data_IF_328266961651
#
_entry.id   IF_328266961651
#
_cell.length_a   1.000
_cell.length_b   1.000
_cell.length_c   1.000
_cell.angle_alpha   90.00
_cell.angle_beta   90.00
_cell.angle_gamma   90.00
#
_symmetry.space_group_name_H-M   'P 1'
#
loop_
_entity.id
_entity.type
_entity.pdbx_description
1 polymer ?
#
# COMPACT_ATOMS: atom_id res chain seq x y z
N UNK A 1 -15.62 14.30 59.41
CA UNK A 1 -14.22 14.75 58.79
C UNK A 1 -14.25 14.27 57.57
N UNK A 2 -14.74 15.31 56.60
CA UNK A 2 -13.73 16.40 56.11
C UNK A 2 -12.68 16.05 55.25
N UNK A 3 -12.97 16.67 53.89
CA UNK A 3 -11.83 16.43 52.70
C UNK A 3 -11.57 14.91 51.89
N UNK A 4 -11.33 15.09 50.61
CA UNK A 4 -11.15 15.80 49.75
C UNK A 4 -12.32 15.35 48.15
N UNK A 5 -12.47 16.71 47.20
CA UNK A 5 -12.44 16.00 46.08
C UNK A 5 -11.67 16.28 45.05
N UNK A 6 -11.50 15.73 44.41
CA UNK A 6 -10.30 15.85 43.02
C UNK A 6 -10.49 15.19 41.80
N UNK A 7 -10.85 16.23 41.17
CA UNK A 7 -11.28 16.54 39.64
C UNK A 7 -10.08 16.43 38.20
N UNK A 8 -11.10 15.60 37.24
CA UNK A 8 -10.51 15.39 35.79
C UNK A 8 -8.93 14.85 35.63
N UNK A 9 -9.00 14.16 34.58
CA UNK A 9 -8.32 14.09 33.35
C UNK A 9 -9.14 12.91 32.06
N UNK A 10 -9.94 13.46 30.88
CA UNK A 10 -9.94 12.88 30.07
C UNK A 10 -9.44 11.28 29.70
N UNK A 11 -10.19 10.45 29.62
CA UNK A 11 -9.95 9.77 28.33
C UNK A 11 -9.96 9.85 27.28
N UNK A 12 -9.01 10.83 26.68
CA UNK A 12 -9.01 10.94 25.15
C UNK A 12 -8.03 9.72 24.17
N UNK A 13 -8.62 9.53 23.33
CA UNK A 13 -8.07 8.36 22.34
C UNK A 13 -6.33 7.92 22.93
N UNK A 14 -5.74 7.14 23.46
CA UNK A 14 -4.75 6.59 23.15
C UNK A 14 -4.04 5.63 24.23
N UNK A 15 -3.63 4.35 24.07
CA UNK A 15 -3.37 3.29 24.48
C UNK A 15 -4.00 2.16 23.70
N UNK A 16 -3.17 0.66 23.02
CA UNK A 16 -2.18 0.63 23.13
C UNK A 16 -2.13 -0.82 24.26
N UNK A 17 -3.51 -1.76 24.21
CA UNK A 17 -3.88 -2.56 25.16
C UNK A 17 -3.86 -3.87 23.58
N UNK A 18 -2.42 -4.61 24.13
CA UNK A 18 -2.40 -5.79 22.91
C UNK A 18 -3.18 -6.87 22.92
N UNK A 19 -3.87 -6.70 21.65
CA UNK A 19 -4.22 -7.64 20.71
C UNK A 19 -3.26 -8.09 19.66
N UNK A 20 -2.11 -8.85 19.79
CA UNK A 20 -0.86 -9.46 18.63
C UNK A 20 -1.72 -10.61 18.21
N UNK A 21 -2.86 -9.96 17.21
CA UNK A 21 -3.19 -11.13 15.92
C UNK A 21 -2.73 -10.35 15.24
N UNK A 22 -1.75 -11.15 13.73
CA UNK A 22 -1.74 -10.54 12.65
C UNK A 22 -2.37 -9.55 12.18
N UNK A 23 -1.55 -8.25 11.69
CA UNK A 23 -3.11 -7.30 11.50
C UNK A 23 -3.04 -7.78 9.68
N UNK A 24 -3.78 -7.37 8.83
CA UNK A 24 -3.87 -7.62 7.44
C UNK A 24 -3.45 -6.41 6.72
N UNK A 25 -2.57 -7.05 5.63
CA UNK A 25 -2.41 -5.50 4.93
C UNK A 25 -3.56 -4.68 4.62
N UNK A 26 -3.04 -3.52 4.87
CA UNK A 26 -3.91 -2.26 4.72
C UNK A 26 -4.64 -2.20 3.73
N UNK A 27 -5.94 -2.05 3.25
CA UNK A 27 -6.65 -1.82 2.32
C UNK A 27 -6.98 -0.12 2.30
N UNK A 28 -6.33 0.19 0.90
CA UNK A 28 -6.63 1.50 0.52
C UNK A 28 -8.61 1.57 -0.54
N UNK A 29 -8.89 1.96 0.04
CA UNK A 29 -10.22 2.35 -0.33
C UNK A 29 -10.84 3.68 -0.96
N UNK A 30 -11.27 4.25 -1.90
CA UNK A 30 -11.35 5.22 -2.33
C UNK A 30 -10.51 6.48 -2.76
N UNK A 31 -11.18 7.73 -3.21
CA UNK A 31 -9.87 8.75 -3.20
C UNK A 31 -10.13 9.87 -4.38
N UNK A 32 -11.15 10.46 -4.64
CA UNK A 32 -11.00 11.31 -5.93
C UNK A 32 -9.73 11.35 -5.95
N UNK A 33 -8.72 11.51 -7.57
CA UNK A 33 -7.53 11.87 -7.56
C UNK A 33 -7.16 13.35 -7.79
N UNK A 34 -6.31 13.78 -7.04
CA UNK A 34 -6.34 14.76 -7.28
C UNK A 34 -5.06 15.07 -8.72
N UNK A 35 -5.48 16.40 -9.48
CA UNK A 35 -4.94 16.26 -11.04
C UNK A 35 -3.59 15.74 -11.37
N UNK A 36 -2.95 14.29 -10.55
CA UNK A 36 -1.69 13.82 -10.74
C UNK A 36 -2.78 12.71 -11.39
N UNK A 37 -1.59 12.80 -12.39
CA UNK A 37 -1.70 11.06 -13.54
C UNK A 37 -1.50 10.22 -12.90
N UNK A 38 -1.28 9.20 -12.81
CA UNK A 38 -1.31 7.66 -12.48
C UNK A 38 0.33 7.22 -13.15
N UNK A 39 0.48 7.31 -14.25
CA UNK A 39 1.46 7.09 -14.91
C UNK A 39 3.11 7.98 -14.42
N UNK A 40 4.32 7.52 -13.81
CA UNK A 40 5.16 7.85 -13.68
C UNK A 40 6.37 6.85 -13.05
N UNK A 41 7.17 6.91 -12.57
CA UNK A 41 8.00 6.32 -11.78
C UNK A 41 7.94 6.56 -10.01
N UNK A 42 7.85 5.75 -9.28
CA UNK A 42 7.27 5.90 -7.80
C UNK A 42 8.63 5.36 -7.20
N UNK A 43 9.47 5.48 -6.10
CA UNK A 43 10.07 4.45 -5.22
C UNK A 43 9.19 3.99 -3.74
N UNK A 44 9.31 2.77 -3.81
CA UNK A 44 8.93 2.24 -2.89
C UNK A 44 9.50 2.57 -0.98
N UNK A 45 8.39 2.96 -0.62
CA UNK A 45 8.19 3.55 0.52
C UNK A 45 8.05 1.95 1.61
N UNK A 46 6.72 1.34 0.90
CA UNK A 46 6.00 0.71 2.13
C UNK A 46 5.37 -0.11 1.55
N UNK A 47 5.64 -1.68 1.77
CA UNK A 47 5.02 -2.75 1.18
C UNK A 47 4.87 -4.10 1.75
N UNK A 48 3.52 -4.56 1.96
CA UNK A 48 2.60 -5.53 3.36
C UNK A 48 2.41 -6.78 2.06
N UNK A 49 2.73 -7.78 2.71
CA UNK A 49 2.37 -9.14 1.68
C UNK A 49 1.79 -9.93 2.65
N UNK A 50 0.22 -10.27 2.33
CA UNK A 50 -0.39 -10.61 3.61
C UNK A 50 -1.11 -9.79 5.24
N UNK A 51 0.08 -10.15 5.29
CA UNK A 51 0.08 -9.55 7.40
C UNK A 51 0.94 -8.70 7.31
N UNK A 52 1.22 -7.66 8.12
CA UNK A 52 1.66 -6.86 9.33
C UNK A 52 2.48 -7.69 10.36
N UNK A 53 3.88 -6.75 10.21
CA UNK A 53 4.80 -5.97 9.86
C UNK A 53 4.75 -5.77 8.34
N UNK A 54 4.80 -4.76 7.60
CA UNK A 54 5.50 -4.84 6.30
C UNK A 54 6.89 -5.39 5.98
N UNK A 55 7.31 -5.90 5.10
CA UNK A 55 8.23 -6.40 5.00
C UNK A 55 9.65 -6.01 5.41
N UNK A 56 9.95 -6.00 6.38
CA UNK A 56 11.42 -4.78 7.06
C UNK A 56 12.59 -4.79 5.75
N UNK A 57 13.12 -3.91 5.40
CA UNK A 57 13.88 -3.90 4.50
C UNK A 57 13.45 -4.50 2.43
N UNK A 58 12.00 -3.49 2.51
CA UNK A 58 11.51 -4.17 1.08
C UNK A 58 12.01 -2.41 0.88
N UNK A 59 12.36 -2.52 -0.40
CA UNK A 59 12.38 -1.47 -1.02
C UNK A 59 12.40 -1.72 -2.55
N UNK A 60 12.09 -0.38 -3.56
CA UNK A 60 12.02 -0.83 -4.86
C UNK A 60 11.72 0.37 -5.81
N UNK A 61 11.29 0.22 -6.82
CA UNK A 61 10.41 1.00 -7.74
C UNK A 61 9.62 0.60 -8.42
N UNK A 62 8.74 1.18 -8.77
CA UNK A 62 7.27 1.25 -9.50
C UNK A 62 7.62 2.22 -10.63
N UNK A 63 7.45 1.60 -11.80
CA UNK A 63 7.10 2.88 -13.24
C UNK A 63 5.63 1.93 -13.70
N UNK A 64 5.32 3.23 -14.26
CA UNK A 64 3.87 2.88 -14.61
C UNK A 64 3.92 3.80 -15.74
N UNK A 65 3.89 2.88 -16.96
CA UNK A 65 3.73 3.82 -18.51
C UNK A 65 2.44 3.98 -18.53
N UNK A 66 1.63 4.18 -19.96
CA UNK A 66 0.36 4.48 -20.36
C UNK A 66 -0.36 3.08 -20.53
N UNK A 67 0.70 1.60 -20.30
CA UNK A 67 0.04 0.57 -20.25
C UNK A 67 0.45 -0.55 -19.80
N UNK A 68 2.07 0.12 -19.23
CA UNK A 68 2.93 -1.46 -18.79
C UNK A 68 3.06 -0.49 -17.03
N UNK A 69 3.68 -1.89 -16.28
CA UNK A 69 3.38 -2.03 -15.02
C UNK A 69 4.88 -2.75 -14.80
N UNK A 70 5.82 -1.75 -14.29
CA UNK A 70 7.15 -2.85 -14.24
C UNK A 70 6.88 -2.66 -12.72
N UNK A 71 7.62 -3.29 -11.56
CA UNK A 71 7.55 -3.25 -10.38
C UNK A 71 9.03 -3.67 -9.99
N UNK A 72 10.53 -3.24 -9.30
CA UNK A 72 11.21 -3.67 -8.92
C UNK A 72 11.30 -3.88 -7.45
N UNK A 73 11.09 -5.17 -6.69
CA UNK A 73 10.82 -5.16 -5.53
C UNK A 73 11.97 -5.84 -4.90
N UNK A 74 12.81 -4.94 -4.14
CA UNK A 74 13.69 -5.95 -3.69
C UNK A 74 13.71 -5.93 -1.88
N UNK A 75 13.77 -7.15 -1.55
CA UNK A 75 13.31 -7.82 -0.23
C UNK A 75 14.24 -8.68 0.39
N UNK A 76 15.14 -7.98 1.44
CA UNK A 76 15.95 -8.89 1.98
C UNK A 76 17.75 -8.97 1.38
N UNK A 77 17.83 -8.07 0.07
CA UNK A 77 18.70 -8.08 -0.63
C UNK A 77 18.21 -8.93 -1.94
N UNK A 78 17.31 -9.23 -2.18
CA UNK A 78 16.61 -10.11 -3.19
C UNK A 78 15.98 -9.27 -3.89
N UNK A 79 16.37 -8.87 -4.90
CA UNK A 79 15.27 -7.90 -6.25
C UNK A 79 14.70 -8.99 -7.14
N UNK A 80 13.32 -8.87 -7.25
CA UNK A 80 12.26 -9.36 -7.61
C UNK A 80 11.56 -8.23 -8.93
N UNK A 81 11.72 -8.49 -10.39
CA UNK A 81 11.16 -7.70 -11.18
C UNK A 81 9.82 -8.16 -11.50
N UNK A 82 8.62 -7.81 -11.15
CA UNK A 82 7.13 -7.60 -11.53
C UNK A 82 6.79 -6.80 -12.70
N UNK A 83 6.49 -7.57 -14.25
CA UNK A 83 6.16 -6.49 -14.89
C UNK A 83 5.14 -7.35 -15.74
N UNK A 84 4.26 -6.53 -16.42
CA UNK A 84 2.82 -6.96 -17.22
C UNK A 84 2.41 -5.57 -17.55
N UNK A 85 1.18 -5.79 -17.84
CA UNK A 85 0.03 -4.65 -18.28
C UNK A 85 -0.99 -4.25 -17.24
N UNK A 86 -1.27 -3.06 -17.01
CA UNK A 86 -2.43 -2.83 -16.04
C UNK A 86 -3.70 -1.99 -16.62
N UNK A 87 -4.81 -2.05 -16.50
CA UNK A 87 -5.79 -1.55 -16.61
C UNK A 87 -6.64 -0.35 -15.32
N UNK A 88 -7.11 0.63 -15.58
CA UNK A 88 -7.99 0.77 -14.68
C UNK A 88 -9.17 1.33 -14.72
N UNK A 89 -9.94 1.07 -14.02
CA UNK A 89 -11.67 1.25 -13.72
C UNK A 89 -11.83 2.16 -13.06
N UNK A 90 -13.01 2.87 -13.41
CA UNK A 90 -13.65 4.04 -12.85
C UNK A 90 -14.32 3.71 -11.09
N UNK A 91 -14.45 3.85 -9.89
CA UNK A 91 -13.83 5.25 -9.72
C UNK A 91 -12.37 5.30 -9.48
N UNK A 92 -11.45 3.71 -9.26
CA UNK A 92 -10.67 3.46 -8.02
C UNK A 92 -9.72 2.45 -8.29
N UNK A 93 -10.81 1.63 -9.42
CA UNK A 93 -9.89 0.13 -9.91
C UNK A 93 -8.73 0.07 -10.76
N UNK A 94 -7.62 -0.79 -10.09
CA UNK A 94 -6.48 -0.93 -10.49
C UNK A 94 -6.49 -2.79 -11.07
N UNK A 95 -6.22 -2.87 -12.03
CA UNK A 95 -6.02 -4.73 -12.50
C UNK A 95 -4.41 -4.71 -12.99
N UNK A 96 -3.80 -5.23 -12.63
CA UNK A 96 -2.16 -5.67 -13.16
C UNK A 96 -2.41 -6.97 -13.39
N UNK A 97 -2.01 -7.20 -14.56
CA UNK A 97 -1.71 -8.56 -15.62
C UNK A 97 -0.51 -8.77 -15.09
N UNK A 98 0.09 -9.35 -14.64
CA UNK A 98 1.24 -9.52 -14.38
C UNK A 98 1.82 -10.79 -15.57
N UNK A 99 3.08 -10.73 -16.20
CA UNK A 99 3.37 -11.66 -17.26
C UNK A 99 5.12 -12.52 -16.71
N UNK A 100 5.88 -11.77 -15.40
CA UNK A 100 7.01 -11.96 -14.86
C UNK A 100 6.68 -11.76 -13.45
N UNK A 101 7.14 -12.42 -12.55
CA UNK A 101 8.45 -13.89 -12.64
C UNK A 101 7.32 -15.18 -12.98
N UNK A 102 5.76 -14.59 -12.77
CA UNK A 102 4.99 -16.03 -12.92
C UNK A 102 3.69 -15.52 -13.47
N UNK A 103 2.83 -15.43 -14.07
CA UNK A 103 2.01 -15.10 -14.82
C UNK A 103 0.96 -14.74 -13.60
N UNK A 104 0.12 -13.36 -12.95
CA UNK A 104 -0.89 -13.43 -11.61
C UNK A 104 -1.76 -12.14 -12.51
N UNK A 105 -2.34 -12.35 -11.44
CA UNK A 105 -3.65 -11.23 -11.83
C UNK A 105 -3.97 -10.30 -10.48
N UNK A 106 -3.29 -9.29 -10.16
CA UNK A 106 -3.39 -8.44 -9.23
C UNK A 106 -4.59 -7.57 -9.37
N UNK A 107 -5.37 -7.64 -8.46
CA UNK A 107 -6.70 -6.68 -8.38
C UNK A 107 -6.89 -5.69 -7.59
N UNK A 108 -6.86 -5.05 -7.41
CA UNK A 108 -7.03 -3.96 -6.40
C UNK A 108 -7.55 -2.19 -6.84
N UNK A 109 -7.46 -1.36 -5.44
CA UNK A 109 -7.71 -0.19 -5.74
C UNK A 109 -6.42 0.74 -5.82
N UNK A 110 -6.33 2.05 -6.16
CA UNK A 110 -5.18 2.80 -5.94
C UNK A 110 -5.14 4.13 -6.01
N UNK A 111 -4.66 5.00 -4.95
CA UNK A 111 -4.89 6.38 -5.12
C UNK A 111 -3.70 6.85 -4.82
N UNK A 112 -3.91 8.25 -5.75
CA UNK A 112 -2.92 8.99 -6.20
C UNK A 112 -3.06 10.39 -5.49
N UNK A 113 -1.94 11.08 -4.91
CA UNK A 113 -2.09 12.49 -3.20
C UNK A 113 -1.03 12.80 -3.95
N UNK A 114 -0.81 13.92 -4.97
CA UNK A 114 0.10 15.05 -5.09
C UNK A 114 1.89 13.85 -5.63
N UNK A 115 1.90 13.24 -4.94
CA UNK A 115 3.44 12.62 -4.95
C UNK A 115 3.14 10.86 -4.82
N UNK A 116 2.15 10.70 -3.90
CA UNK A 116 2.02 9.63 -3.39
C UNK A 116 1.16 8.62 -4.07
N UNK A 117 1.61 7.45 -4.46
CA UNK A 117 1.18 6.02 -4.96
C UNK A 117 0.49 5.28 -3.54
N UNK A 118 -0.89 4.88 -3.73
CA UNK A 118 -0.63 4.07 -2.40
C UNK A 118 -1.60 2.73 -3.51
N UNK A 119 -1.52 1.61 -3.32
CA UNK A 119 -1.80 0.23 -4.06
C UNK A 119 -2.58 -0.40 -3.15
N UNK A 120 -3.87 -1.16 -3.01
CA UNK A 120 -4.11 -2.67 -2.57
C UNK A 120 -4.77 -2.99 -2.93
N UNK A 121 -4.60 -4.56 -2.72
CA UNK A 121 -5.56 -5.46 -3.56
C UNK A 121 -5.03 -6.68 -3.14
N UNK A 122 -5.39 -7.69 -4.39
CA UNK A 122 -4.84 -9.54 -4.06
C UNK A 122 -4.82 -9.94 -5.33
N UNK A 123 -3.67 -10.74 -4.93
CA UNK A 123 -3.02 -11.81 -5.65
C UNK A 123 -3.99 -13.19 -5.48
N UNK A 124 -4.80 -13.91 -6.06
CA UNK A 124 -5.21 -15.10 -5.40
C UNK A 124 -5.82 -14.54 -4.24
N UNK A 125 -5.34 -15.50 -3.44
CA UNK A 125 -6.19 -15.48 -1.89
C UNK A 125 -5.08 -14.49 -1.29
N UNK A 126 -3.81 -13.86 -1.57
CA UNK A 126 -2.58 -13.19 -0.83
C UNK A 126 -3.08 -11.11 -0.62
N UNK A 127 -2.84 -10.95 0.19
CA UNK A 127 -3.25 -9.41 -0.14
C UNK A 127 -2.11 -9.03 -0.37
N UNK A 128 -2.04 -7.66 -0.87
CA UNK A 128 -1.18 -6.67 -1.09
C UNK A 128 -1.37 -5.25 -0.74
N UNK A 129 -0.27 -4.65 -0.25
CA UNK A 129 -0.39 -3.02 -0.17
C UNK A 129 0.80 -2.74 -0.22
N UNK A 130 1.16 -1.59 -0.57
CA UNK A 130 2.11 -0.93 -0.47
C UNK A 130 1.91 0.84 -1.22
N UNK A 131 2.71 1.60 -0.96
CA UNK A 131 3.23 2.92 -0.80
C UNK A 131 4.50 3.23 -1.42
N UNK A 132 4.10 4.59 -2.67
CA UNK A 132 4.81 5.04 -3.19
C UNK A 132 5.17 6.43 -3.97
N UNK A 133 6.42 6.82 -3.58
CA UNK A 133 6.33 8.31 -3.48
C UNK A 133 6.80 8.19 -5.08
N UNK A 134 6.41 9.75 -6.14
CA UNK A 134 7.02 9.95 -7.13
C UNK A 134 8.46 10.30 -7.01
N UNK A 135 9.32 10.04 -8.09
CA UNK A 135 10.47 10.11 -8.64
C UNK A 135 10.56 11.67 -9.22
N UNK A 136 11.32 12.73 -8.71
CA UNK A 136 11.33 13.72 -9.42
C UNK A 136 11.83 14.27 -10.77
#
# INVERSE_FOLDING_TARGET
MRFVALVIVTAACGGSDKGTGPIPCDTYTGGVIGSATLPGTYDLRSFCQGMKPNVAGASGTVTITASDFTADVTIQGTTTTYSGTYVTSSPDGITVNLTSPLPATFVGNYRVTTDSLYVSGAVGTEKFAFIGTRMP
#
